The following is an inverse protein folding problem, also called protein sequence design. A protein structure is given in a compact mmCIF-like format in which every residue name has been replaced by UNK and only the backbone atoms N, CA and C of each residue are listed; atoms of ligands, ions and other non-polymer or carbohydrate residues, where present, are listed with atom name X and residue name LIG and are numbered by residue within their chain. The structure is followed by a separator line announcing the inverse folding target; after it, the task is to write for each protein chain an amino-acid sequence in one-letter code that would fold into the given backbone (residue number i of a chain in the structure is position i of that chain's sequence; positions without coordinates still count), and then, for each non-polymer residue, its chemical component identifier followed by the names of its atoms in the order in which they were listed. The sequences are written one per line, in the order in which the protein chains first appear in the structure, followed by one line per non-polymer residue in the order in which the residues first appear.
data_IF_983084189137
#
_entry.id   IF_983084189137
#
_cell.length_a   1.000
_cell.length_b   1.000
_cell.length_c   1.000
_cell.angle_alpha   90.00
_cell.angle_beta   90.00
_cell.angle_gamma   90.00
#
_symmetry.space_group_name_H-M   'P 1'
#
loop_
_entity.id
_entity.type
_entity.pdbx_description
1 polymer ?
#
# COMPACT_ATOMS: atom_id res chain seq x y z
N UNK A 1 10.74 7.08 -33.85
CA UNK A 1 11.25 6.38 -33.07
C UNK A 1 10.41 7.68 -31.92
N UNK A 2 9.35 7.01 -30.79
CA UNK A 2 8.63 7.92 -30.22
C UNK A 2 9.51 7.89 -29.00
N UNK A 3 9.89 8.75 -28.48
CA UNK A 3 10.40 9.21 -27.48
C UNK A 3 9.66 8.65 -25.86
N UNK A 4 10.49 7.92 -25.02
CA UNK A 4 9.41 7.69 -23.76
C UNK A 4 9.13 8.63 -22.57
N UNK A 5 7.83 8.71 -22.96
CA UNK A 5 7.48 9.35 -22.27
C UNK A 5 7.80 9.63 -20.73
N UNK A 6 8.20 11.18 -20.68
CA UNK A 6 7.95 11.50 -19.05
C UNK A 6 8.61 10.36 -18.39
N UNK A 7 9.62 9.60 -17.75
CA UNK A 7 10.11 8.91 -16.80
C UNK A 7 10.16 10.50 -15.66
N UNK A 8 9.31 10.33 -14.64
CA UNK A 8 9.05 11.30 -13.72
C UNK A 8 9.12 10.19 -12.68
N UNK A 9 10.81 10.12 -12.53
CA UNK A 9 11.58 9.47 -11.35
C UNK A 9 10.82 9.09 -10.06
N UNK A 10 10.03 7.78 -10.32
CA UNK A 10 9.42 7.79 -8.80
C UNK A 10 10.59 7.12 -8.22
N UNK A 11 10.28 7.97 -7.48
CA UNK A 11 11.49 7.19 -6.15
C UNK A 11 10.93 6.07 -5.11
N UNK A 12 11.97 4.99 -4.51
CA UNK A 12 11.74 4.03 -3.68
C UNK A 12 11.51 4.48 -2.78
N UNK A 13 10.65 4.46 -1.82
CA UNK A 13 11.05 4.68 -0.49
C UNK A 13 11.50 3.22 0.33
N UNK A 14 11.58 3.40 1.29
CA UNK A 14 11.78 2.30 2.19
C UNK A 14 10.62 1.24 2.78
N UNK A 15 10.79 -0.02 2.70
CA UNK A 15 9.82 -0.89 2.78
C UNK A 15 9.50 -0.67 4.21
N UNK A 16 7.64 -1.13 3.94
CA UNK A 16 7.15 -0.57 4.61
C UNK A 16 6.12 -2.50 5.29
N UNK A 17 6.38 -2.51 6.74
CA UNK A 17 5.82 -3.50 7.08
C UNK A 17 4.15 -3.38 8.29
N UNK A 18 3.23 -3.63 7.41
CA UNK A 18 2.02 -3.53 8.68
C UNK A 18 1.98 -4.71 9.52
N UNK A 19 1.80 -5.04 10.76
CA UNK A 19 1.24 -6.41 11.42
C UNK A 19 -0.06 -6.33 11.91
N UNK A 20 -0.94 -6.89 11.67
CA UNK A 20 -2.20 -7.43 11.83
C UNK A 20 -2.27 -7.88 13.16
N UNK A 21 -3.36 -7.26 14.13
CA UNK A 21 -3.82 -6.61 15.85
C UNK A 21 -2.49 -6.70 16.31
N UNK A 22 -1.25 -5.47 15.80
CA UNK A 22 -0.91 -4.68 16.68
C UNK A 22 -1.47 -3.48 16.80
N UNK A 23 -2.68 -3.13 16.51
CA UNK A 23 -3.42 -1.70 16.75
C UNK A 23 -4.47 -2.06 15.95
N UNK A 24 -5.28 -1.25 16.16
CA UNK A 24 -6.83 -0.96 15.40
C UNK A 24 -6.27 -1.07 13.82
N UNK A 25 -7.47 -2.39 12.94
CA UNK A 25 -6.82 -1.58 11.86
C UNK A 25 -7.04 -0.33 10.85
N UNK A 26 -7.72 0.67 11.36
CA UNK A 26 -7.72 1.94 11.24
C UNK A 26 -6.37 2.80 11.42
N UNK A 27 -6.32 2.82 12.40
CA UNK A 27 -4.77 3.16 12.71
C UNK A 27 -3.38 2.86 12.16
N UNK A 28 -3.76 1.04 12.17
CA UNK A 28 -2.57 1.14 11.32
C UNK A 28 -2.43 1.25 10.32
N UNK A 29 -3.41 1.49 9.47
CA UNK A 29 -3.32 1.78 8.15
C UNK A 29 -3.44 3.36 7.47
N UNK A 30 -4.08 3.95 8.24
CA UNK A 30 -3.61 5.85 8.67
C UNK A 30 -2.05 6.45 9.21
N UNK A 31 -1.61 5.37 9.93
CA UNK A 31 -0.38 5.41 10.06
C UNK A 31 0.40 5.25 8.93
N UNK A 32 0.58 4.35 7.81
CA UNK A 32 0.88 4.25 6.78
C UNK A 32 0.67 5.37 5.68
N UNK A 33 -0.89 5.37 5.36
CA UNK A 33 -0.87 6.04 4.22
C UNK A 33 -0.77 7.89 5.02
N UNK A 34 -0.38 8.37 6.22
CA UNK A 34 -0.34 9.23 6.36
C UNK A 34 1.12 10.02 6.46
N UNK A 35 1.98 8.86 6.17
CA UNK A 35 2.97 9.02 6.08
C UNK A 35 4.19 8.73 5.19
N UNK A 36 3.29 8.96 3.46
CA UNK A 36 4.04 8.81 2.45
C UNK A 36 4.60 10.12 2.07
N UNK A 37 5.94 10.05 0.82
CA UNK A 37 6.23 10.72 0.37
C UNK A 37 5.20 11.11 -1.37
N UNK A 38 5.55 12.10 -2.05
CA UNK A 38 4.87 12.60 -3.04
C UNK A 38 5.79 11.60 -3.95
N UNK A 39 5.25 11.13 -4.83
CA UNK A 39 6.30 10.52 -5.90
C UNK A 39 7.28 9.44 -5.56
N UNK A 40 6.76 8.63 -4.59
CA UNK A 40 7.67 7.71 -4.27
C UNK A 40 6.80 6.19 -3.98
N UNK A 41 7.36 4.96 -4.49
CA UNK A 41 6.73 4.29 -4.49
C UNK A 41 7.43 3.04 -3.04
N UNK A 42 6.77 2.51 -2.27
CA UNK A 42 7.17 1.65 -0.75
C UNK A 42 6.90 0.30 -0.98
N UNK A 43 7.59 -0.60 -0.86
CA UNK A 43 7.49 -2.31 -1.40
C UNK A 43 6.69 -1.80 0.25
N UNK A 44 5.35 -3.05 0.25
CA UNK A 44 4.57 -3.08 1.46
C UNK A 44 4.40 -4.84 1.87
N UNK A 45 4.54 -4.84 2.67
CA UNK A 45 3.96 -6.17 3.26
C UNK A 45 2.77 -6.06 4.66
N UNK A 46 2.25 -7.66 4.66
CA UNK A 46 1.04 -7.63 5.47
C UNK A 46 1.47 -8.95 6.48
N UNK A 47 1.88 -8.66 7.56
CA UNK A 47 2.45 -9.70 8.62
C UNK A 47 0.87 -10.18 9.34
N UNK A 48 1.06 -11.55 9.64
CA UNK A 48 0.03 -11.56 10.74
C UNK A 48 0.82 -13.08 11.62
N UNK A 49 0.87 -13.05 12.90
CA UNK A 49 1.80 -14.09 13.93
C UNK A 49 2.91 -14.30 12.85
N UNK A 50 3.97 -13.43 12.54
CA UNK A 50 4.97 -13.52 11.83
C UNK A 50 5.43 -14.08 10.44
N UNK A 51 4.03 -14.29 9.71
CA UNK A 51 4.23 -14.59 8.42
C UNK A 51 3.60 -13.58 7.49
N UNK A 52 4.16 -13.55 6.13
CA UNK A 52 3.72 -12.90 5.22
C UNK A 52 2.42 -13.22 4.76
N UNK A 53 1.29 -12.19 5.03
CA UNK A 53 0.41 -12.50 4.37
C UNK A 53 -0.31 -12.19 3.26
N UNK A 54 0.47 -10.77 2.59
CA UNK A 54 0.10 -9.99 1.66
C UNK A 54 1.05 -8.84 1.20
N UNK A 55 1.23 -8.98 0.28
CA UNK A 55 2.71 -8.51 -0.25
C UNK A 55 2.13 -7.32 -1.67
N UNK A 56 2.96 -6.39 -1.96
CA UNK A 56 2.75 -5.61 -3.17
C UNK A 56 3.40 -3.91 -3.03
N UNK A 57 2.69 -2.90 -3.15
CA UNK A 57 3.34 -2.22 -2.92
C UNK A 57 2.18 -0.79 -2.68
N UNK A 58 2.89 0.46 -1.99
CA UNK A 58 1.82 1.49 -1.76
C UNK A 58 2.19 2.89 -2.50
N UNK A 59 1.69 3.84 -3.28
CA UNK A 59 3.06 4.80 -4.06
C UNK A 59 1.69 5.97 -3.73
N UNK A 60 2.32 7.05 -3.41
CA UNK A 60 1.92 8.48 -3.79
C UNK A 60 2.29 9.16 -5.04
N UNK A 61 1.14 9.25 -6.27
CA UNK A 61 1.22 9.16 -7.48
C UNK A 61 1.57 10.99 -7.73
N UNK A 62 1.39 11.93 -6.99
CA UNK A 62 1.49 12.86 -7.30
C UNK A 62 -0.61 13.56 -7.83
N UNK A 63 -1.09 12.42 -7.98
CA UNK A 63 -2.72 12.56 -8.38
C UNK A 63 -2.84 12.22 -7.25
N UNK A 64 -2.78 10.72 -7.01
CA UNK A 64 -3.16 10.48 -5.58
C UNK A 64 -2.89 9.15 -5.22
N UNK A 65 -3.40 8.27 -4.08
CA UNK A 65 -2.44 6.81 -3.60
C UNK A 65 -3.09 5.65 -4.80
N UNK A 66 -1.86 4.72 -4.70
CA UNK A 66 -2.12 3.77 -5.80
C UNK A 66 -1.88 2.66 -4.95
N UNK A 67 -2.73 1.43 -4.38
CA UNK A 67 -2.28 0.63 -4.07
C UNK A 67 -2.26 -0.75 -4.54
N UNK A 68 -1.44 -1.77 -4.29
CA UNK A 68 -1.80 -2.95 -4.75
C UNK A 68 -1.28 -3.98 -4.14
N UNK A 69 -2.01 -4.64 -4.03
CA UNK A 69 -1.59 -5.99 -2.56
C UNK A 69 -1.78 -7.36 -3.25
N UNK A 70 -1.22 -8.49 -3.12
CA UNK A 70 -1.54 -9.66 -3.86
C UNK A 70 -1.35 -10.92 -2.37
N UNK A 71 -1.81 -12.02 -2.19
CA UNK A 71 -1.49 -13.37 -1.13
C UNK A 71 -0.81 -13.99 -1.42
N UNK A 72 -0.16 -14.64 -0.43
CA UNK A 72 0.69 -16.14 -1.31
C UNK A 72 0.03 -17.07 -2.39
N UNK A 73 -1.30 -16.78 -2.93
CA UNK A 73 -1.59 -17.58 -3.63
C UNK A 73 -1.85 -16.89 -4.99
N UNK A 74 -1.07 -15.89 -5.24
CA UNK A 74 -0.57 -14.66 -6.43
C UNK A 74 -2.16 -13.91 -6.92
N UNK A 75 -2.95 -14.02 -5.61
CA UNK A 75 -4.63 -13.48 -6.22
C UNK A 75 -4.29 -12.17 -5.29
N UNK A 76 -4.74 -10.87 -6.28
CA UNK A 76 -5.23 -9.50 -6.31
C UNK A 76 -5.78 -9.69 -4.78
N UNK A 77 -5.76 -8.99 -3.48
CA UNK A 77 -6.45 -9.00 -2.35
C UNK A 77 -6.94 -7.38 -2.02
N UNK A 78 -6.19 -6.41 -2.85
CA UNK A 78 -6.27 -5.09 -2.96
C UNK A 78 -6.08 -4.45 -3.94
N UNK A 79 -6.31 -3.86 -4.59
CA UNK A 79 -6.18 -2.59 -5.74
C UNK A 79 -6.97 -1.24 -5.99
N UNK A 80 -6.24 -0.39 -5.34
CA UNK A 80 -6.65 0.91 -5.72
C UNK A 80 -6.01 1.79 -6.67
N UNK A 81 -6.28 2.42 -7.13
CA UNK A 81 -5.66 3.29 -8.34
C UNK A 81 -6.12 4.65 -7.87
N UNK A 82 -5.25 5.62 -7.79
CA UNK A 82 -5.45 7.36 -8.09
C UNK A 82 -6.66 7.66 -6.50
N UNK A 83 -6.57 6.62 -5.70
CA UNK A 83 -8.03 7.16 -4.52
C UNK A 83 -6.99 8.15 -3.71
N UNK A 84 -7.92 8.79 -3.13
CA UNK A 84 -7.49 9.57 -1.65
C UNK A 84 -7.02 8.97 -0.83
N UNK A 85 -6.57 9.71 0.28
CA UNK A 85 -5.89 9.99 1.73
C UNK A 85 -6.63 8.71 2.53
N UNK A 86 -8.27 9.29 2.30
CA UNK A 86 -9.22 8.84 3.00
C UNK A 86 -9.55 7.31 2.61
N UNK A 87 -9.59 7.04 0.89
CA UNK A 87 -10.17 5.78 0.31
C UNK A 87 -9.11 4.74 0.67
N UNK A 88 -7.68 5.29 0.36
CA UNK A 88 -7.03 4.19 1.01
C UNK A 88 -6.72 3.48 2.00
N UNK A 89 -6.64 4.46 2.80
CA UNK A 89 -6.88 4.52 4.61
C UNK A 89 -7.96 3.38 4.54
N UNK A 90 -9.42 4.03 3.95
CA UNK A 90 -10.36 2.71 3.92
C UNK A 90 -10.30 1.48 3.65
N UNK A 91 -9.66 1.48 2.32
CA UNK A 91 -9.82 0.14 1.89
C UNK A 91 -8.51 -0.50 2.58
N UNK A 92 -7.58 -0.02 2.98
CA UNK A 92 -5.93 -0.88 3.69
C UNK A 92 -6.82 -1.40 5.00
N UNK A 93 -7.48 -0.16 5.55
CA UNK A 93 -8.33 -1.03 7.05
C UNK A 93 -9.33 -1.87 7.21
N UNK A 94 -10.15 -1.93 6.02
CA UNK A 94 -10.61 -3.02 5.49
C UNK A 94 -10.29 -4.43 4.72
N UNK A 95 -8.88 -4.46 4.99
CA UNK A 95 -8.04 -5.45 4.42
C UNK A 95 -7.58 -6.12 5.60
N UNK A 96 -6.96 -5.35 6.65
CA UNK A 96 -6.55 -5.55 7.62
C UNK A 96 -7.72 -6.44 8.60
N UNK A 97 -8.99 -5.69 8.76
CA UNK A 97 -10.16 -6.58 9.78
C UNK A 97 -10.18 -7.99 8.89
N UNK A 98 -10.24 -8.02 7.59
CA UNK A 98 -10.44 -9.35 7.21
C UNK A 98 -9.19 -10.42 7.66
N UNK A 99 -8.30 -9.54 7.91
CA UNK A 99 -6.99 -10.67 8.50
C UNK A 99 -6.82 -11.62 9.33
N UNK A 100 -7.92 -10.05 10.49
CA UNK A 100 -7.84 -10.43 11.98
C UNK A 100 -8.66 -11.40 12.10
#
# INVERSE_FOLDING_TARGET
MNAPAHDLLTRTGQPRCLIVGLMPAHTNAASLTGNLLERTHYPLSIERVGEVVAQGHIEDTGAGISLTLTNAQGVRVLNLHNGTPADATWALAKLLERLT
#
